data_IF_135756307795
#
_entry.id   IF_135756307795
#
_cell.length_a   1.000
_cell.length_b   1.000
_cell.length_c   1.000
_cell.angle_alpha   90.00
_cell.angle_beta   90.00
_cell.angle_gamma   90.00
#
_symmetry.space_group_name_H-M   'P 1'
#
loop_
_entity.id
_entity.type
_entity.pdbx_description
1 polymer ?
#
# COMPACT_ATOMS: atom_id res chain seq x y z
N UNK A 1 38.86 -17.64 0.66
CA UNK A 1 38.27 -16.58 0.85
C UNK A 1 36.83 -16.28 1.17
N UNK A 2 36.39 -16.68 2.13
CA UNK A 2 35.47 -15.81 3.01
C UNK A 2 34.90 -14.28 2.89
N UNK A 3 34.04 -14.19 1.20
CA UNK A 3 32.98 -13.07 1.62
C UNK A 3 31.86 -13.04 1.31
N UNK A 4 31.37 -13.27 2.73
CA UNK A 4 29.80 -12.73 2.15
C UNK A 4 29.35 -11.79 1.91
N UNK A 5 28.79 -11.77 0.62
CA UNK A 5 28.17 -10.64 0.41
C UNK A 5 27.15 -10.39 0.62
N UNK A 6 27.25 -9.82 1.57
CA UNK A 6 26.27 -9.16 2.48
C UNK A 6 25.47 -8.08 1.58
N UNK A 7 24.27 -9.24 1.17
CA UNK A 7 22.54 -9.25 0.75
C UNK A 7 22.20 -7.65 0.84
N UNK A 8 22.32 -6.34 0.42
CA UNK A 8 22.38 -5.30 0.47
C UNK A 8 20.84 -5.30 -0.01
N UNK A 9 19.68 -5.81 0.89
CA UNK A 9 18.09 -5.39 0.41
C UNK A 9 18.14 -4.07 0.06
N UNK A 10 17.67 -4.28 -1.66
CA UNK A 10 17.50 -3.31 -2.13
C UNK A 10 15.90 -2.46 -1.60
N UNK A 11 16.04 -1.34 -1.00
CA UNK A 11 14.80 -1.04 -0.23
C UNK A 11 13.71 -0.50 -1.13
N UNK A 12 14.43 0.08 -2.58
CA UNK A 12 12.89 0.78 -4.19
C UNK A 12 12.39 -0.43 -3.70
N UNK A 13 11.97 -1.66 -4.14
CA UNK A 13 11.20 -2.63 -4.56
C UNK A 13 9.80 -2.39 -2.90
N UNK A 14 10.64 -2.18 -1.71
CA UNK A 14 9.57 -2.57 -0.84
C UNK A 14 8.98 -1.09 -0.64
N UNK A 15 9.43 -0.03 -0.45
CA UNK A 15 8.55 1.55 -0.28
C UNK A 15 7.98 1.34 -1.91
N UNK A 16 8.25 0.69 -2.89
CA UNK A 16 7.28 0.76 -4.00
C UNK A 16 6.22 0.06 -3.67
N UNK A 17 6.10 -0.84 -3.20
CA UNK A 17 4.71 -1.59 -2.90
C UNK A 17 4.14 -1.29 -1.29
N UNK A 18 5.20 -0.65 -0.75
CA UNK A 18 4.59 -0.56 0.57
C UNK A 18 3.31 1.16 -0.01
N UNK A 19 4.01 2.07 -0.99
CA UNK A 19 3.10 3.09 -1.46
C UNK A 19 1.73 2.77 -1.66
N UNK A 20 1.71 1.49 -2.63
CA UNK A 20 0.49 0.63 -3.29
C UNK A 20 -0.19 0.13 -2.67
N UNK A 21 0.42 -0.81 -1.67
CA UNK A 21 0.01 -1.53 -0.66
C UNK A 21 -0.63 -0.97 0.87
N UNK A 22 0.07 -0.15 1.00
CA UNK A 22 -0.26 0.43 2.27
C UNK A 22 0.94 -0.30 3.51
N UNK A 23 0.55 -0.25 4.66
CA UNK A 23 1.17 -1.25 5.64
C UNK A 23 -0.33 -1.38 6.97
N UNK A 24 0.06 -3.04 7.40
CA UNK A 24 -0.73 -3.14 8.63
C UNK A 24 -0.74 -1.84 9.62
N UNK A 25 -1.95 -1.78 10.18
CA UNK A 25 -2.36 -0.72 11.23
C UNK A 25 -2.21 0.90 10.88
N UNK A 26 -1.88 0.84 9.39
CA UNK A 26 -2.17 2.53 8.66
C UNK A 26 -3.49 3.14 9.04
N UNK A 27 -3.61 4.16 9.93
CA UNK A 27 -4.66 4.98 10.02
C UNK A 27 -5.35 5.42 8.42
N UNK A 28 -6.67 5.81 9.40
CA UNK A 28 -7.43 6.14 7.84
C UNK A 28 -6.77 7.72 7.56
N UNK A 29 -6.26 8.64 7.86
CA UNK A 29 -5.63 9.66 7.12
C UNK A 29 -4.59 9.11 6.46
N UNK A 30 -3.59 8.39 7.03
CA UNK A 30 -1.97 8.12 6.49
C UNK A 30 -2.72 6.73 5.25
N UNK A 31 -4.01 6.68 5.14
CA UNK A 31 -4.66 5.53 3.92
C UNK A 31 -4.92 6.64 3.11
N UNK A 32 -5.17 7.41 3.32
CA UNK A 32 -5.83 9.01 2.90
C UNK A 32 -4.56 9.40 1.63
N UNK A 33 -3.53 10.19 2.59
CA UNK A 33 -2.29 10.70 1.65
C UNK A 33 -1.54 9.76 1.03
N UNK A 34 -1.16 8.43 1.63
CA UNK A 34 -0.70 7.09 0.43
C UNK A 34 -1.36 7.55 -0.59
N UNK A 35 -2.78 6.78 -0.92
CA UNK A 35 -3.75 6.75 -1.66
C UNK A 35 -3.40 7.88 -2.48
N UNK A 36 -3.59 9.35 -2.40
CA UNK A 36 -2.88 10.38 -3.18
C UNK A 36 -1.76 9.80 -3.69
N UNK A 37 -0.71 9.99 -3.09
CA UNK A 37 0.60 10.39 -3.46
C UNK A 37 0.46 9.09 -4.55
N UNK A 38 0.00 7.58 -4.39
CA UNK A 38 0.18 6.58 -4.79
C UNK A 38 -0.71 7.06 -6.36
N UNK A 39 -1.80 7.55 -6.61
CA UNK A 39 -2.23 7.88 -8.11
C UNK A 39 -1.07 8.93 -8.55
N UNK A 40 -0.77 9.89 -7.84
CA UNK A 40 0.61 11.05 -8.39
C UNK A 40 1.27 10.06 -9.01
N UNK A 41 2.01 9.18 -8.07
CA UNK A 41 3.31 8.64 -8.99
C UNK A 41 2.65 7.68 -10.20
N UNK A 42 1.37 7.08 -10.47
CA UNK A 42 0.79 6.32 -10.94
C UNK A 42 0.61 6.95 -12.69
N UNK A 43 -0.04 8.36 -12.32
CA UNK A 43 -0.05 9.19 -13.95
C UNK A 43 1.15 9.61 -13.97
N UNK A 44 2.47 9.62 -13.23
CA UNK A 44 3.76 9.90 -13.35
C UNK A 44 4.49 9.01 -14.58
N UNK A 45 3.93 7.48 -14.14
CA UNK A 45 4.54 6.30 -14.89
C UNK A 45 4.11 5.91 -16.01
N UNK A 46 2.19 6.58 -15.84
CA UNK A 46 2.02 6.11 -17.24
C UNK A 46 2.16 7.37 -18.64
N UNK A 47 2.93 8.83 -18.03
CA UNK A 47 3.27 9.69 -18.26
C UNK A 47 4.88 9.25 -19.30
N UNK A 48 5.58 8.82 -18.25
CA UNK A 48 6.63 8.13 -18.73
C UNK A 48 6.86 6.89 -19.40
N UNK A 49 5.80 5.80 -19.04
CA UNK A 49 5.77 4.83 -19.76
C UNK A 49 5.28 4.82 -21.37
N UNK A 50 5.33 6.45 -21.95
CA UNK A 50 4.79 6.64 -23.57
C UNK A 50 5.81 5.97 -23.92
N UNK A 51 6.85 6.00 -23.69
CA UNK A 51 8.32 6.41 -24.96
C UNK A 51 9.11 5.05 -23.97
N UNK A 52 8.93 4.95 -22.66
CA UNK A 52 9.55 3.25 -22.34
C UNK A 52 8.93 2.33 -21.67
N UNK A 53 9.09 0.92 -22.25
CA UNK A 53 8.53 -0.15 -22.34
C UNK A 53 8.34 -1.10 -20.55
N UNK A 54 9.83 -0.31 -20.30
CA UNK A 54 9.86 -0.67 -18.44
C UNK A 54 8.92 0.11 -17.80
N UNK A 55 9.09 1.14 -17.70
CA UNK A 55 8.42 2.37 -17.44
C UNK A 55 6.64 2.20 -17.35
N UNK A 56 6.38 1.61 -18.44
CA UNK A 56 5.20 1.12 -18.94
C UNK A 56 4.32 -0.15 -17.94
N UNK A 57 5.37 -1.13 -18.02
CA UNK A 57 5.02 -2.28 -17.12
C UNK A 57 4.89 -2.28 -15.67
N UNK A 58 5.81 -0.85 -15.17
CA UNK A 58 5.44 -0.65 -13.48
C UNK A 58 4.78 -0.23 -13.73
N UNK A 59 4.17 1.00 -14.39
CA UNK A 59 2.81 1.67 -14.18
C UNK A 59 1.47 0.92 -14.13
N UNK A 60 1.69 -0.37 -15.04
CA UNK A 60 0.52 -1.56 -15.08
C UNK A 60 0.67 -2.44 -14.23
N UNK A 61 1.88 -2.74 -12.94
CA UNK A 61 2.16 -3.29 -12.10
C UNK A 61 1.53 -2.13 -10.87
N UNK A 62 1.99 -0.67 -10.81
CA UNK A 62 1.50 -0.21 -9.90
C UNK A 62 -0.02 0.21 -9.84
N UNK A 63 -0.44 -0.18 -11.23
CA UNK A 63 -2.18 0.10 -11.26
C UNK A 63 -2.51 -1.03 -10.58
N UNK A 64 -2.63 -2.74 -10.53
CA UNK A 64 -2.77 -3.85 -9.95
C UNK A 64 -2.71 -3.67 -8.89
N UNK A 65 -1.61 -3.07 -8.07
CA UNK A 65 -1.18 -3.33 -6.36
C UNK A 65 -2.40 -2.22 -5.92
N UNK A 66 -2.24 -1.12 -6.06
CA UNK A 66 -3.87 -0.24 -6.12
C UNK A 66 -4.86 -0.87 -6.13
N UNK A 67 -5.59 -1.40 -7.05
CA UNK A 67 -6.67 -2.20 -7.01
C UNK A 67 -6.41 -3.54 -6.23
N UNK A 68 -5.60 -4.35 -5.73
CA UNK A 68 -5.45 -5.04 -4.72
C UNK A 68 -5.96 -4.14 -3.78
N UNK A 69 -5.70 -2.86 -3.21
CA UNK A 69 -6.18 -2.46 -1.96
C UNK A 69 -7.41 -1.57 -1.74
N UNK A 70 -7.95 -2.07 -2.79
CA UNK A 70 -9.57 -1.18 -3.20
C UNK A 70 -10.33 -2.84 -2.89
N UNK A 71 -9.91 -3.99 -2.81
CA UNK A 71 -10.63 -5.16 -3.07
C UNK A 71 -10.70 -5.61 -1.01
N UNK A 72 -9.29 -5.06 -1.06
CA UNK A 72 -9.20 -5.58 0.66
C UNK A 72 -10.14 -5.12 1.90
N UNK A 73 -11.14 -4.10 1.27
CA UNK A 73 -12.44 -3.65 1.77
C UNK A 73 -13.50 -4.84 2.09
N UNK A 74 -13.00 -5.77 2.91
CA UNK A 74 -14.23 -6.44 4.14
C UNK A 74 -14.43 -5.76 5.40
N UNK A 75 -16.17 -4.78 4.79
CA UNK A 75 -16.01 -4.21 6.08
C UNK A 75 -16.20 -5.12 6.95
N UNK A 76 -15.74 -5.09 8.16
CA UNK A 76 -15.91 -5.74 9.29
C UNK A 76 -17.20 -4.80 10.50
N UNK A 77 -18.55 -5.62 9.77
CA UNK A 77 -19.60 -4.96 9.99
C UNK A 77 -19.30 -5.02 11.98
N UNK A 78 -19.94 -3.87 12.47
CA UNK A 78 -19.35 -3.64 14.24
C UNK A 78 -19.46 -4.97 14.81
N UNK A 79 -18.58 -5.05 15.62
CA UNK A 79 -18.89 -5.35 17.05
C UNK A 79 -18.61 -3.95 17.98
N UNK A 80 -19.71 -3.57 18.23
CA UNK A 80 -19.85 -2.97 19.13
C UNK A 80 -19.34 -3.39 20.90
N UNK A 81 -18.46 -2.61 21.42
CA UNK A 81 -18.73 -3.59 22.56
C UNK A 81 -20.07 -3.15 23.62
N UNK A 82 -20.87 -4.19 23.80
CA UNK A 82 -21.78 -4.08 24.57
C UNK A 82 -20.81 -3.55 25.99
N UNK A 83 -21.35 -2.22 26.27
CA UNK A 83 -21.37 -1.43 26.99
C UNK A 83 -21.96 -2.52 28.39
N UNK A 84 -21.72 -3.14 29.75
CA UNK A 84 -22.67 -4.34 30.44
C UNK A 84 -22.15 -3.37 31.85
N UNK A 85 -22.17 -2.49 32.05
CA UNK A 85 -22.35 -1.93 33.85
C UNK A 85 -23.38 -1.20 33.99
N UNK A 86 -23.79 -1.91 34.61
CA UNK A 86 -25.67 -1.83 34.99
C UNK A 86 -25.55 -2.19 36.94
N UNK A 87 -24.54 -2.18 37.74
CA UNK A 87 -24.38 -3.01 38.91
C UNK A 87 -25.40 -1.88 39.57
N UNK A 88 -26.58 -2.34 40.03
CA UNK A 88 -27.31 -1.16 41.45
C UNK A 88 -28.18 -2.28 41.78
N UNK A 89 -28.13 -2.44 43.13
CA UNK A 89 -28.97 -2.75 44.64
C UNK A 89 -29.75 -3.88 44.42
#
# INVERSE_FOLDING_TARGET
MEELALGFEDPAPRLFHALFLGRPGESAVDRAARLSVARDVLAELREQGADDDIVRQDAEYAHALLRLTLLGRRPVAGSAPADSKGEAA
#
